data_IF_437459550972
#
_entry.id   IF_437459550972
#
_cell.length_a   1.000
_cell.length_b   1.000
_cell.length_c   1.000
_cell.angle_alpha   90.00
_cell.angle_beta   90.00
_cell.angle_gamma   90.00
#
_symmetry.space_group_name_H-M   'P 1'
#
loop_
_entity.id
_entity.type
_entity.pdbx_description
1 polymer ?
#
# COMPACT_ATOMS: atom_id res chain seq x y z
N UNK A 1 15.28 18.55 4.19
CA UNK A 1 16.10 20.05 4.70
C UNK A 1 17.47 19.67 4.58
N UNK A 2 18.87 20.38 4.98
CA UNK A 2 19.78 20.03 4.70
C UNK A 2 20.46 19.62 5.74
N UNK A 3 21.59 19.05 5.74
CA UNK A 3 22.65 18.16 6.62
C UNK A 3 22.70 19.01 8.11
N UNK A 4 22.81 20.47 8.09
CA UNK A 4 22.62 20.86 9.09
C UNK A 4 21.33 21.58 9.96
N UNK A 5 20.57 21.35 8.92
CA UNK A 5 19.10 21.53 9.61
C UNK A 5 18.35 22.89 8.82
N UNK A 6 18.95 23.71 7.95
CA UNK A 6 18.75 24.43 6.99
C UNK A 6 17.72 24.19 5.87
N UNK A 7 16.51 25.31 6.33
CA UNK A 7 15.49 24.94 4.86
C UNK A 7 16.13 24.82 3.05
N UNK A 8 16.07 23.65 2.37
CA UNK A 8 16.03 23.71 1.43
C UNK A 8 14.99 23.69 0.47
N UNK A 9 14.14 24.63 0.99
CA UNK A 9 13.10 24.71 0.24
C UNK A 9 13.32 26.35 -1.00
N UNK A 10 13.11 26.40 -1.90
CA UNK A 10 13.21 27.15 -2.81
C UNK A 10 12.43 27.72 -3.62
N UNK A 11 12.31 28.50 -4.84
CA UNK A 11 11.60 28.83 -5.83
C UNK A 11 11.13 27.66 -7.03
N UNK A 12 12.04 26.77 -7.11
CA UNK A 12 11.57 25.60 -7.51
C UNK A 12 10.49 24.77 -6.63
N UNK A 13 11.14 24.21 -5.20
CA UNK A 13 9.70 23.76 -4.64
C UNK A 13 8.22 24.44 -5.00
N UNK A 14 8.17 25.82 -4.72
CA UNK A 14 6.79 26.05 -4.58
C UNK A 14 6.71 25.85 -6.36
N UNK A 15 7.52 25.65 -7.54
CA UNK A 15 6.91 25.78 -9.05
C UNK A 15 6.31 24.01 -8.88
N UNK A 16 7.15 23.18 -8.51
CA UNK A 16 6.56 21.91 -8.36
C UNK A 16 5.81 21.78 -7.46
N UNK A 17 5.18 21.85 -6.43
CA UNK A 17 3.97 22.15 -6.12
C UNK A 17 2.94 22.43 -7.21
N UNK A 18 2.83 23.79 -7.96
CA UNK A 18 2.42 24.04 -8.73
C UNK A 18 1.80 23.62 -9.77
N UNK A 19 2.63 22.71 -9.88
CA UNK A 19 2.22 21.84 -11.33
C UNK A 19 1.28 21.12 -11.09
N UNK A 20 0.89 20.12 -9.77
CA UNK A 20 -0.44 19.82 -9.32
C UNK A 20 -1.65 20.57 -9.65
N UNK A 21 -1.70 22.13 -9.75
CA UNK A 21 -3.01 22.76 -10.61
C UNK A 21 -2.95 22.37 -11.62
N UNK A 22 -2.08 22.14 -12.28
CA UNK A 22 -1.77 22.02 -13.95
C UNK A 22 -2.63 20.88 -14.37
N UNK A 23 -2.55 19.74 -13.46
CA UNK A 23 -3.11 18.32 -14.02
C UNK A 23 -4.20 18.43 -12.91
N UNK A 24 -5.38 19.58 -11.93
CA UNK A 24 -6.43 19.28 -11.47
C UNK A 24 -6.43 18.65 -10.44
N UNK A 25 -7.56 18.72 -9.53
CA UNK A 25 -7.84 18.17 -8.21
C UNK A 25 -8.37 16.35 -8.42
N UNK A 26 -6.92 16.06 -8.56
CA UNK A 26 -6.98 14.51 -8.90
C UNK A 26 -5.76 13.87 -7.60
N UNK A 27 -6.68 12.91 -6.78
CA UNK A 27 -5.09 12.15 -6.30
C UNK A 27 -3.95 11.74 -6.43
N UNK A 28 -3.94 11.07 -7.84
CA UNK A 28 -2.66 11.14 -8.81
C UNK A 28 -2.68 11.63 -10.33
N UNK A 29 -1.71 12.31 -10.25
CA UNK A 29 0.16 11.54 -10.01
C UNK A 29 -0.24 12.57 -8.63
N UNK A 30 0.37 12.08 -7.52
CA UNK A 30 0.71 12.50 -6.07
C UNK A 30 2.38 13.23 -5.99
N UNK A 31 2.01 14.48 -5.23
CA UNK A 31 3.83 14.89 -4.89
C UNK A 31 3.95 14.02 -3.42
N UNK A 32 5.21 14.07 -2.94
CA UNK A 32 5.73 13.58 -1.50
C UNK A 32 6.24 14.65 -1.54
N UNK A 33 6.30 15.26 0.16
CA UNK A 33 6.61 16.44 0.63
C UNK A 33 7.61 15.79 1.71
N UNK A 34 8.37 16.01 2.22
CA UNK A 34 9.66 15.52 3.54
C UNK A 34 9.22 17.16 4.06
N UNK A 35 8.21 16.93 4.75
CA UNK A 35 7.71 17.91 5.82
C UNK A 35 9.27 18.21 6.98
N UNK A 36 9.41 18.73 7.53
CA UNK A 36 10.12 19.13 8.68
C UNK A 36 9.83 20.15 9.27
N UNK A 37 10.09 20.46 10.94
CA UNK A 37 9.43 21.70 11.78
C UNK A 37 10.12 22.54 11.52
N UNK A 38 11.01 22.77 10.93
CA UNK A 38 11.53 23.60 10.74
C UNK A 38 11.45 25.16 9.66
N UNK A 39 10.12 24.04 8.41
CA UNK A 39 9.94 24.23 7.27
C UNK A 39 9.47 26.16 6.99
N UNK A 40 9.72 26.42 6.31
CA UNK A 40 9.15 28.31 6.69
C UNK A 40 7.47 27.94 6.30
N UNK A 41 7.28 28.90 7.37
CA UNK A 41 5.99 28.91 7.59
C UNK A 41 4.94 29.55 5.99
N UNK A 42 5.26 30.54 5.42
CA UNK A 42 4.56 30.83 4.17
C UNK A 42 4.94 28.96 3.36
N UNK A 43 5.78 28.24 3.58
CA UNK A 43 5.90 26.77 2.88
C UNK A 43 4.70 26.29 2.98
N UNK A 44 4.62 25.80 4.40
CA UNK A 44 3.95 25.08 5.06
C UNK A 44 2.25 25.42 4.92
N UNK A 45 2.14 26.70 4.91
CA UNK A 45 0.45 27.43 3.83
C UNK A 45 0.34 27.05 2.43
N UNK A 46 1.19 27.05 2.02
CA UNK A 46 1.40 27.03 0.61
C UNK A 46 1.02 25.46 0.09
N UNK A 47 2.20 24.24 0.98
CA UNK A 47 1.43 22.96 0.69
C UNK A 47 -0.19 22.53 1.27
N UNK A 48 -0.22 22.93 2.51
CA UNK A 48 -1.94 23.24 2.99
C UNK A 48 -2.75 23.55 1.85
N UNK A 49 -2.75 25.18 1.45
CA UNK A 49 -3.44 25.19 0.46
C UNK A 49 -3.53 24.47 -0.74
N UNK A 50 -2.59 23.85 -1.36
CA UNK A 50 -2.53 22.62 -2.54
C UNK A 50 -3.01 21.71 -1.96
N UNK A 51 -2.83 20.90 -1.07
CA UNK A 51 -3.53 19.65 -0.39
C UNK A 51 -5.07 20.08 -0.91
N UNK A 52 -5.68 21.44 -0.21
CA UNK A 52 -7.17 21.37 -0.19
C UNK A 52 -7.65 21.38 -1.52
N UNK A 53 -6.58 22.29 -2.25
CA UNK A 53 -7.07 22.73 -3.30
C UNK A 53 -6.92 21.59 -4.56
N UNK A 54 -6.11 20.41 -4.53
CA UNK A 54 -5.69 19.31 -5.55
C UNK A 54 -5.88 18.05 -4.87
N UNK A 55 -6.15 17.83 -3.23
CA UNK A 55 -6.31 16.29 -2.65
C UNK A 55 -4.47 15.47 -3.43
N UNK A 56 -3.45 16.05 -3.59
CA UNK A 56 -2.65 15.53 -4.69
C UNK A 56 -1.04 15.60 -3.89
N UNK A 57 -0.96 15.89 -2.70
CA UNK A 57 0.56 15.83 -1.76
C UNK A 57 -0.41 14.69 -0.44
N UNK A 58 1.51 14.11 -0.55
CA UNK A 58 1.80 12.90 0.44
C UNK A 58 2.79 13.61 1.59
N UNK A 59 2.67 14.03 2.79
CA UNK A 59 3.30 14.03 3.93
C UNK A 59 4.18 12.71 4.10
N UNK A 60 5.58 12.95 4.52
CA UNK A 60 6.15 12.17 4.83
C UNK A 60 7.06 12.90 5.90
N UNK A 61 7.58 12.83 7.21
CA UNK A 61 7.99 13.21 8.42
C UNK A 61 9.49 13.44 8.48
N UNK A 62 10.44 14.17 7.54
CA UNK A 62 11.87 14.38 7.51
C UNK A 62 12.68 14.24 8.97
N UNK A 63 11.69 14.67 9.96
CA UNK A 63 12.74 14.70 11.07
C UNK A 63 12.50 13.23 11.82
N UNK A 64 11.59 12.75 11.03
CA UNK A 64 11.33 11.33 11.79
C UNK A 64 12.40 10.20 11.24
N UNK A 65 12.02 10.47 9.55
CA UNK A 65 13.32 9.57 8.77
C UNK A 65 14.46 9.97 8.97
N UNK A 66 15.39 11.05 8.99
CA UNK A 66 16.35 11.37 8.98
C UNK A 66 17.16 10.19 10.15
N UNK A 67 16.88 10.06 11.03
CA UNK A 67 17.73 9.80 12.55
C UNK A 67 18.17 8.14 11.87
N UNK A 68 16.95 7.11 10.69
CA UNK A 68 17.28 5.99 10.39
C UNK A 68 17.79 5.65 8.93
N UNK A 69 17.88 6.67 8.02
CA UNK A 69 18.13 6.81 6.87
C UNK A 69 18.98 7.83 6.57
N UNK A 70 19.42 8.51 7.51
CA UNK A 70 20.75 9.46 7.13
C UNK A 70 19.73 10.82 6.03
N UNK A 71 20.92 11.38 5.43
CA UNK A 71 20.51 12.51 4.86
C UNK A 71 20.20 12.62 3.31
N UNK A 72 20.75 11.45 2.80
CA UNK A 72 20.20 11.12 1.23
C UNK A 72 19.62 9.88 1.22
N UNK A 73 18.71 10.25 1.56
CA UNK A 73 16.79 9.24 1.15
C UNK A 73 16.16 10.01 0.31
N UNK A 74 15.28 9.05 -0.88
CA UNK A 74 13.86 9.08 -0.92
C UNK A 74 12.74 8.57 -0.62
N UNK A 75 11.72 8.92 -1.44
CA UNK A 75 10.43 7.68 -0.88
C UNK A 75 10.19 7.23 -2.47
N UNK A 76 10.51 6.01 -2.11
CA UNK A 76 10.01 5.15 -3.16
C UNK A 76 8.67 5.55 -3.83
N UNK A 77 7.81 4.74 -4.49
CA UNK A 77 6.59 4.94 -4.82
C UNK A 77 5.70 6.31 -4.23
N UNK A 78 4.97 4.94 -3.28
CA UNK A 78 3.75 5.93 -2.19
C UNK A 78 4.47 6.67 -1.00
N UNK A 79 5.19 5.58 -0.52
CA UNK A 79 5.46 5.80 1.48
C UNK A 79 6.60 4.95 1.67
N UNK A 80 7.37 4.55 1.02
CA UNK A 80 8.74 3.71 1.41
C UNK A 80 9.96 4.67 1.36
N UNK A 81 10.85 4.73 2.23
CA UNK A 81 11.81 5.61 2.60
C UNK A 81 13.11 4.33 1.99
N UNK A 82 13.68 5.20 1.25
CA UNK A 82 14.71 4.14 0.52
C UNK A 82 16.19 4.75 0.58
N UNK A 83 17.65 4.44 1.09
CA UNK A 83 18.81 4.88 1.02
C UNK A 83 19.02 4.92 -0.33
N UNK A 84 18.78 6.29 -0.58
CA UNK A 84 19.53 6.49 -2.80
C UNK A 84 21.31 5.54 -2.86
N UNK A 85 21.15 5.17 -3.79
CA UNK A 85 21.93 4.33 -4.40
C UNK A 85 23.08 3.18 -3.34
N UNK A 86 22.13 3.04 -2.32
CA UNK A 86 22.51 1.96 -1.49
C UNK A 86 21.21 1.01 -0.88
N UNK A 87 20.15 1.28 -1.54
CA UNK A 87 18.74 0.01 -1.07
C UNK A 87 18.32 0.18 -2.39
N UNK A 88 17.80 -0.86 -2.46
CA UNK A 88 16.98 -1.44 -3.79
C UNK A 88 15.24 -1.67 -3.30
N UNK A 89 14.30 -1.44 -3.46
CA UNK A 89 13.06 -2.14 -3.30
C UNK A 89 12.14 -2.75 -4.01
N UNK A 90 11.96 -4.24 -3.70
CA UNK A 90 11.00 -4.26 -4.66
C UNK A 90 9.55 -4.78 -4.03
N UNK A 91 8.64 -4.60 -5.19
CA UNK A 91 7.25 -4.28 -4.85
C UNK A 91 6.44 -5.28 -5.96
N UNK A 92 6.47 -6.21 -5.76
CA UNK A 92 5.34 -7.18 -6.74
C UNK A 92 3.87 -6.89 -6.22
N UNK A 93 3.32 -6.87 -5.64
CA UNK A 93 1.53 -6.89 -5.70
C UNK A 93 1.62 -6.50 -4.05
N UNK A 94 -0.42 -6.47 -4.60
CA UNK A 94 -0.56 -6.35 -3.05
C UNK A 94 -2.16 -7.61 -3.12
N UNK A 95 -1.96 -7.90 -1.63
CA UNK A 95 -3.14 -8.87 -1.31
C UNK A 95 -4.09 -8.07 -1.14
N UNK A 96 -5.45 -8.33 -1.56
CA UNK A 96 -6.70 -8.23 -1.54
C UNK A 96 -7.47 -8.51 0.08
N UNK A 97 -7.72 -7.70 0.53
CA UNK A 97 -7.79 -8.52 1.91
C UNK A 97 -9.42 -8.36 1.66
N UNK A 98 -10.35 -8.32 1.54
CA UNK A 98 -11.57 -7.69 0.50
C UNK A 98 -12.17 -8.93 0.09
N UNK A 99 -11.29 -9.33 -0.39
CA UNK A 99 -11.61 -10.84 -1.91
C UNK A 99 -11.31 -11.75 -0.92
N UNK A 100 -10.60 -11.71 -0.09
CA UNK A 100 -10.20 -12.87 0.81
C UNK A 100 -11.28 -12.98 2.01
N UNK A 101 -11.70 -12.32 2.09
CA UNK A 101 -12.80 -11.94 3.12
C UNK A 101 -14.53 -12.77 2.30
N UNK A 102 -14.56 -12.20 1.03
CA UNK A 102 -15.47 -13.19 0.26
C UNK A 102 -15.07 -14.32 -0.28
N UNK A 103 -14.08 -15.07 0.12
CA UNK A 103 -13.25 -15.90 -0.08
C UNK A 103 -14.21 -17.19 0.71
N UNK A 104 -13.46 -16.43 1.99
CA UNK A 104 -13.67 -16.95 3.08
C UNK A 104 -15.62 -17.56 3.32
N UNK A 105 -16.23 -16.79 3.27
CA UNK A 105 -17.76 -16.90 3.03
C UNK A 105 -17.70 -17.33 2.11
N UNK A 106 -17.67 -17.98 1.33
CA UNK A 106 -17.89 -18.45 -0.09
C UNK A 106 -17.29 -19.95 -0.14
N UNK A 107 -16.35 -19.97 0.57
CA UNK A 107 -15.54 -21.62 0.60
C UNK A 107 -14.72 -21.73 0.06
N UNK A 108 -13.66 -20.28 -0.77
CA UNK A 108 -12.49 -20.37 -1.78
C UNK A 108 -13.25 -20.34 -2.94
N UNK A 109 -14.15 -19.94 -3.36
CA UNK A 109 -15.07 -19.10 -4.67
C UNK A 109 -14.86 -18.30 -5.06
N UNK A 110 -14.81 -18.01 -6.33
CA UNK A 110 -14.77 -16.22 -6.65
C UNK A 110 -16.54 -15.94 -6.95
N UNK A 111 -17.14 -14.53 -6.04
CA UNK A 111 -18.46 -14.48 -6.22
C UNK A 111 -18.97 -14.32 -7.93
N UNK A 112 -18.30 -13.63 -8.44
CA UNK A 112 -18.52 -13.09 -9.89
C UNK A 112 -18.22 -14.55 -11.03
N UNK A 113 -16.97 -15.06 -11.17
CA UNK A 113 -16.93 -16.53 -11.97
C UNK A 113 -17.88 -17.55 -11.29
N UNK A 114 -17.26 -17.93 -10.18
CA UNK A 114 -18.34 -18.97 -9.50
C UNK A 114 -16.65 -20.02 -9.73
N UNK A 115 -15.63 -19.49 -10.03
CA UNK A 115 -14.20 -20.61 -9.87
C UNK A 115 -14.11 -20.67 -8.66
N UNK A 116 -13.58 -21.37 -8.34
CA UNK A 116 -12.67 -22.30 -6.99
C UNK A 116 -11.51 -21.47 -6.99
N UNK A 117 -10.87 -20.44 -6.52
CA UNK A 117 -9.49 -19.71 -6.74
C UNK A 117 -8.89 -19.97 -5.43
N UNK A 118 -9.22 -20.61 -4.04
CA UNK A 118 -8.53 -20.99 -3.06
C UNK A 118 -8.73 -22.30 -3.06
N UNK A 119 -8.08 -23.10 -2.19
CA UNK A 119 -8.65 -24.29 -1.19
C UNK A 119 -9.75 -24.35 -1.03
N UNK A 120 -10.80 -25.63 -0.93
CA UNK A 120 -11.88 -25.84 -0.98
C UNK A 120 -12.02 -25.75 0.86
N UNK A 121 -12.52 -24.81 1.29
CA UNK A 121 -13.19 -24.60 3.00
C UNK A 121 -14.52 -24.73 2.88
N UNK A 122 -14.96 -25.06 3.89
CA UNK A 122 -16.74 -25.08 4.28
C UNK A 122 -16.81 -23.76 4.28
N UNK A 123 -18.23 -23.16 3.21
CA UNK A 123 -18.44 -21.81 3.46
C UNK A 123 -19.38 -21.62 4.29
N UNK A 124 -19.71 -20.44 4.68
CA UNK A 124 -20.64 -20.04 5.45
C UNK A 124 -22.17 -19.88 4.83
N UNK A 125 -22.85 -21.09 5.73
CA UNK A 125 -24.31 -21.70 5.42
C UNK A 125 -25.79 -20.89 5.79
N UNK A 126 -25.40 -20.60 6.92
CA UNK A 126 -26.75 -19.40 7.82
C UNK A 126 -27.34 -18.32 6.59
N UNK A 127 -28.19 -18.26 7.03
CA UNK A 127 -29.16 -17.10 6.52
C UNK A 127 -28.49 -15.35 7.04
N UNK A 128 -27.93 -15.38 8.21
CA UNK A 128 -27.27 -14.56 8.64
C UNK A 128 -26.11 -14.78 9.00
N UNK A 129 -24.96 -13.51 8.57
CA UNK A 129 -23.92 -14.08 9.47
C UNK A 129 -23.25 -13.75 11.00
N UNK A 130 -23.05 -14.97 11.00
CA UNK A 130 -22.33 -14.68 12.47
C UNK A 130 -21.15 -14.45 12.65
N UNK A 131 -20.89 -13.43 13.70
CA UNK A 131 -19.19 -12.83 13.78
C UNK A 131 -17.99 -13.87 13.90
N UNK A 132 -18.34 -14.79 15.22
CA UNK A 132 -17.12 -15.81 15.41
C UNK A 132 -17.02 -16.86 14.59
N UNK A 133 -18.25 -17.34 13.30
CA UNK A 133 -17.69 -18.16 11.93
C UNK A 133 -17.20 -17.12 10.97
N UNK A 134 -17.61 -15.99 10.97
CA UNK A 134 -16.87 -15.43 9.48
C UNK A 134 -15.29 -15.59 10.33
N UNK A 135 -14.78 -15.07 11.51
CA UNK A 135 -13.75 -14.56 11.73
C UNK A 135 -12.50 -15.73 11.64
N UNK A 136 -13.45 -17.25 12.14
CA UNK A 136 -12.45 -18.44 12.29
C UNK A 136 -11.88 -18.65 10.59
N UNK A 137 -13.44 -18.40 9.79
CA UNK A 137 -12.80 -18.78 8.45
C UNK A 137 -11.95 -17.75 7.41
N UNK A 138 -11.92 -16.76 7.86
CA UNK A 138 -11.50 -15.43 7.52
C UNK A 138 -9.89 -15.48 7.90
N UNK A 139 -9.68 -16.07 8.89
CA UNK A 139 -8.43 -16.05 9.80
C UNK A 139 -7.64 -17.43 8.97
N UNK A 140 -8.25 -18.50 8.64
CA UNK A 140 -7.62 -20.00 7.77
C UNK A 140 -7.90 -19.54 6.52
N UNK A 141 -8.50 -18.43 6.08
CA UNK A 141 -8.51 -17.91 4.49
C UNK A 141 -6.62 -16.92 4.57
N UNK A 142 -6.41 -15.91 5.31
CA UNK A 142 -5.49 -15.13 5.09
C UNK A 142 -4.04 -16.07 5.64
N UNK A 143 -4.65 -17.20 6.52
CA UNK A 143 -3.39 -17.72 6.54
C UNK A 143 -3.26 -18.57 5.18
N UNK A 144 -3.70 -19.00 4.24
CA UNK A 144 -3.46 -19.52 2.88
C UNK A 144 -2.82 -18.60 2.14
N UNK A 145 -3.91 -17.27 1.66
CA UNK A 145 -3.49 -16.42 1.26
C UNK A 145 -1.79 -15.87 1.20
N UNK A 146 -1.60 -15.73 2.14
CA UNK A 146 -0.03 -15.06 3.39
C UNK A 146 0.91 -16.16 2.36
N UNK A 147 0.67 -17.26 2.70
CA UNK A 147 1.68 -18.49 1.75
C UNK A 147 1.48 -18.09 0.79
N UNK A 148 0.29 -18.23 -0.04
CA UNK A 148 0.33 -17.54 -1.48
C UNK A 148 1.35 -16.27 -1.89
N UNK A 149 0.90 -15.35 -1.13
CA UNK A 149 1.49 -14.34 -1.68
C UNK A 149 2.77 -14.30 -1.83
N UNK A 150 3.71 -14.80 -0.57
CA UNK A 150 4.92 -14.81 -0.11
C UNK A 150 5.58 -15.56 -0.98
N UNK A 151 4.89 -16.73 -1.31
CA UNK A 151 5.68 -17.39 -2.66
C UNK A 151 5.51 -16.56 -3.77
N UNK A 152 4.00 -16.01 -4.40
CA UNK A 152 4.30 -15.32 -5.56
C UNK A 152 5.59 -14.27 -5.61
N UNK A 153 5.68 -13.59 -4.12
CA UNK A 153 6.99 -12.40 -4.43
C UNK A 153 7.90 -13.05 -4.68
N UNK A 154 8.16 -14.17 -3.99
CA UNK A 154 9.76 -15.40 -3.94
C UNK A 154 9.78 -15.44 -5.34
N UNK A 155 8.60 -15.72 -6.42
CA UNK A 155 9.40 -15.95 -7.55
C UNK A 155 9.28 -14.66 -8.02
N UNK A 156 8.45 -13.87 -8.55
CA UNK A 156 8.80 -12.52 -9.02
C UNK A 156 10.15 -12.20 -8.41
N UNK A 157 10.84 -11.71 -7.74
CA UNK A 157 12.34 -11.38 -7.17
C UNK A 157 13.35 -12.71 -7.98
N UNK A 158 12.92 -13.80 -7.75
CA UNK A 158 13.94 -14.90 -8.23
C UNK A 158 13.74 -14.64 -10.01
N UNK A 159 12.66 -14.42 -10.98
CA UNK A 159 12.53 -13.67 -12.00
C UNK A 159 13.41 -12.81 -12.39
N UNK A 160 13.31 -11.67 -11.47
CA UNK A 160 13.98 -10.58 -11.46
C UNK A 160 15.49 -10.56 -11.39
N UNK A 161 16.28 -11.27 -10.71
CA UNK A 161 17.22 -11.72 -10.17
C UNK A 161 17.95 -12.68 -11.51
N UNK A 162 17.16 -13.75 -12.17
CA UNK A 162 17.05 -14.79 -13.26
C UNK A 162 17.65 -13.66 -14.48
N UNK A 163 16.53 -12.91 -14.73
CA UNK A 163 16.71 -12.26 -16.27
C UNK A 163 17.85 -10.99 -16.08
N UNK A 164 17.95 -10.69 -14.92
CA UNK A 164 19.02 -9.20 -14.88
C UNK A 164 17.95 -8.20 -15.51
N UNK A 165 16.86 -8.26 -15.04
CA UNK A 165 16.23 -6.52 -15.08
C UNK A 165 16.05 -5.54 -14.52
N UNK A 166 17.03 -5.65 -13.29
CA UNK A 166 17.96 -4.48 -12.59
C UNK A 166 18.87 -4.21 -12.94
N UNK A 167 20.02 -4.72 -13.75
CA UNK A 167 21.14 -4.81 -13.59
C UNK A 167 21.60 -3.74 -14.49
N UNK A 168 20.26 -2.92 -15.40
CA UNK A 168 21.01 -1.42 -15.79
C UNK A 168 20.97 -0.26 -14.46
N UNK A 169 19.57 -0.76 -13.80
CA UNK A 169 19.12 0.20 -12.54
C UNK A 169 20.34 0.07 -11.23
N UNK A 170 21.48 -0.73 -11.16
CA UNK A 170 22.64 -1.54 -10.60
C UNK A 170 23.69 -0.43 -10.76
N UNK A 171 23.85 0.01 -12.13
CA UNK A 171 24.53 1.45 -12.52
C UNK A 171 24.78 2.11 -11.70
N UNK A 172 23.30 3.23 -11.40
CA UNK A 172 23.19 3.99 -10.13
C UNK A 172 23.19 3.60 -8.50
N UNK A 173 23.76 2.45 -8.32
CA UNK A 173 23.79 2.34 -6.71
C UNK A 173 25.66 2.57 -6.62
N UNK A 174 25.87 2.01 -5.62
CA UNK A 174 27.39 2.33 -4.71
C UNK A 174 27.13 0.66 -5.07
N UNK A 175 28.63 -0.32 -4.15
CA UNK A 175 28.70 -1.23 -4.75
C UNK A 175 27.35 -2.37 -3.90
N UNK A 176 27.95 -2.97 -2.51
CA UNK A 176 26.89 -3.94 -1.81
C UNK A 176 25.12 -3.09 -1.97
N UNK A 177 24.62 -3.43 -2.20
CA UNK A 177 23.06 -2.92 -2.46
C UNK A 177 21.63 -3.73 -1.25
N UNK A 178 21.59 -3.13 -0.56
CA UNK A 178 20.80 -3.96 0.28
C UNK A 178 19.50 -3.95 -0.65
N UNK A 179 18.26 -5.07 -0.60
CA UNK A 179 17.03 -4.99 -1.25
C UNK A 179 16.14 -5.78 -0.06
N UNK A 180 15.56 -4.38 0.11
CA UNK A 180 14.14 -4.90 0.43
C UNK A 180 13.01 -5.14 -0.40
N UNK A 181 12.44 -6.19 0.10
CA UNK A 181 11.12 -6.15 0.24
C UNK A 181 9.65 -6.06 0.41
N UNK A 182 8.98 -4.82 0.04
CA UNK A 182 7.81 -3.81 0.18
C UNK A 182 6.75 -5.15 0.39
N UNK A 183 5.89 -4.95 1.14
CA UNK A 183 4.43 -6.02 1.08
C UNK A 183 4.10 -5.03 1.10
N UNK A 184 2.42 -5.46 0.77
CA UNK A 184 1.19 -4.42 0.47
C UNK A 184 0.00 -4.77 0.46
N UNK A 185 -1.03 -4.48 0.84
CA UNK A 185 -2.36 -4.70 1.18
C UNK A 185 -3.48 -3.85 0.75
N UNK A 186 -4.58 -4.10 0.16
CA UNK A 186 -5.66 -3.70 -0.10
C UNK A 186 -6.70 -4.19 0.41
N UNK A 187 -7.85 -3.03 1.06
CA UNK A 187 -9.32 -3.79 1.20
C UNK A 187 -9.50 -3.86 2.73
N UNK A 188 -8.23 -2.98 3.30
CA UNK A 188 -8.62 -3.35 4.85
C UNK A 188 -9.70 -2.38 5.80
N UNK A 189 -9.76 -1.29 5.47
CA UNK A 189 -10.82 -0.77 5.53
C UNK A 189 -12.53 -1.02 5.58
N UNK A 190 -12.90 -1.54 4.20
CA UNK A 190 -13.51 -2.48 3.64
C UNK A 190 -13.54 -3.82 4.63
N UNK A 191 -12.77 -4.40 5.01
CA UNK A 191 -13.11 -5.44 5.79
C UNK A 191 -13.54 -5.15 7.45
N UNK A 192 -12.35 -4.09 7.69
CA UNK A 192 -12.98 -3.57 9.00
C UNK A 192 -14.63 -3.07 9.37
N UNK A 193 -14.72 -2.34 8.50
CA UNK A 193 -16.32 -1.82 8.19
C UNK A 193 -17.18 -3.31 7.86
N UNK A 194 -16.66 -4.37 6.73
CA UNK A 194 -17.63 -5.20 7.03
C UNK A 194 -17.65 -6.30 8.51
N UNK A 195 -16.37 -6.28 9.17
CA UNK A 195 -16.68 -7.47 10.45
C UNK A 195 -17.33 -6.13 11.34
N UNK A 196 -17.79 -5.19 11.24
CA UNK A 196 -18.07 -4.34 12.71
C UNK A 196 -19.75 -4.54 12.20
N UNK A 197 -19.83 -4.75 10.89
CA UNK A 197 -21.56 -4.63 10.67
C UNK A 197 -21.63 -5.79 10.76
N UNK A 198 -21.35 -7.14 10.21
CA UNK A 198 -21.52 -8.50 10.99
C UNK A 198 -21.48 -8.99 11.96
N UNK A 199 -20.50 -7.71 13.23
CA UNK A 199 -20.76 -8.40 14.50
C UNK A 199 -22.30 -7.52 15.36
N UNK A 200 -22.00 -6.18 14.83
CA UNK A 200 -22.61 -5.61 15.67
C UNK A 200 -24.59 -4.81 14.94
N UNK A 201 -24.52 -5.81 14.00
CA UNK A 201 -26.07 -5.85 13.51
C UNK A 201 -26.53 -7.65 12.70
N UNK A 202 -27.34 -7.43 12.15
CA UNK A 202 -27.91 -8.99 11.85
C UNK A 202 -27.58 -8.64 10.10
N UNK A 203 -26.87 -8.89 9.37
CA UNK A 203 -26.47 -9.16 7.88
C UNK A 203 -26.86 -10.35 7.68
N UNK A 204 -28.04 -10.14 6.81
CA UNK A 204 -28.76 -11.29 5.72
C UNK A 204 -28.29 -11.47 4.49
N UNK A 205 -27.99 -12.89 4.44
CA UNK A 205 -26.94 -12.90 3.43
C UNK A 205 -28.16 -13.52 2.22
N UNK A 206 -27.13 -12.67 0.92
CA UNK A 206 -28.16 -13.16 -0.45
C UNK A 206 -27.56 -13.60 -1.43
N UNK A 207 -27.75 -15.15 -1.92
CA UNK A 207 -27.12 -15.85 -2.56
C UNK A 207 -27.50 -16.21 -3.79
N UNK A 208 -26.81 -16.18 -5.03
CA UNK A 208 -27.64 -16.55 -6.46
C UNK A 208 -27.99 -18.25 -6.26
N UNK A 209 -28.11 -18.57 -7.76
CA UNK A 209 -28.68 -20.14 -8.04
C UNK A 209 -26.92 -20.81 -7.98
N UNK A 210 -26.32 -20.30 -7.72
CA UNK A 210 -25.34 -21.04 -7.54
C UNK A 210 -24.43 -21.25 -5.94
N UNK A 211 -25.31 -20.66 -5.30
CA UNK A 211 -24.80 -20.57 -3.50
C UNK A 211 -23.76 -19.52 -3.32
N UNK A 212 -23.60 -18.55 -4.11
CA UNK A 212 -22.45 -17.18 -3.79
C UNK A 212 -23.34 -16.29 -3.63
#
# INVERSE_FOLDING_TARGET
>A
QGVDGRSLVTRTSYRYLHTLYNLGPAPEPNLTVLWFKNAPENWKRFCAKVSIDTSAIQYENDDLMRPDYGDDYGIACCVSPMKIGKQMQFFGARANLAKCLLYAINGGRDERSGVQVAPMFEPVRGEYLEYDEVMAKYEQMMRWLAKVYVNALKIIHYMHDKYAYEAFEMSLHDGDVERIRATGIAGLSIVADSLAAIRDTKVRVIRDERGL
#
